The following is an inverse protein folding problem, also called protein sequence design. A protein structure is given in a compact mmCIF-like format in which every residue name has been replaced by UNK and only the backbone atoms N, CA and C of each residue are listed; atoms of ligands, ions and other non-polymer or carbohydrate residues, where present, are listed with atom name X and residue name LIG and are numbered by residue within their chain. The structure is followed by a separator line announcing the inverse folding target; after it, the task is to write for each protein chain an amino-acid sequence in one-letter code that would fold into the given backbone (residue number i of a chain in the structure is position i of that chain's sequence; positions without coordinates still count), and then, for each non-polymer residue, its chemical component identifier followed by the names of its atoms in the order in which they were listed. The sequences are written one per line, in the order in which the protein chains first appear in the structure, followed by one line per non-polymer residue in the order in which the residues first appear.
data_IF_243250436119
#
_entry.id   IF_243250436119
#
_cell.length_a   1.000
_cell.length_b   1.000
_cell.length_c   1.000
_cell.angle_alpha   90.00
_cell.angle_beta   90.00
_cell.angle_gamma   90.00
#
_symmetry.space_group_name_H-M   'P 1'
#
loop_
_entity.id
_entity.type
_entity.pdbx_description
1 polymer ?
#
# COMPACT_ATOMS: atom_id res chain seq x y z
N UNK A 1 0.75 -14.68 3.46
CA UNK A 1 0.63 -14.98 4.77
C UNK A 1 0.36 -14.40 6.18
N UNK A 2 -0.52 -15.46 6.92
CA UNK A 2 -0.60 -14.14 7.99
C UNK A 2 0.66 -14.74 9.12
N UNK A 3 1.19 -13.91 10.52
CA UNK A 3 1.63 -13.90 11.00
C UNK A 3 1.35 -13.58 12.09
N UNK A 4 1.52 -14.38 13.45
CA UNK A 4 0.96 -13.95 14.84
C UNK A 4 2.27 -13.60 15.43
N UNK A 5 2.14 -12.17 15.96
CA UNK A 5 3.19 -11.80 16.83
C UNK A 5 3.69 -11.93 18.18
N UNK A 6 3.48 -13.25 18.29
CA UNK A 6 3.34 -13.53 19.54
C UNK A 6 5.20 -13.11 20.62
N UNK A 7 6.11 -13.05 20.07
CA UNK A 7 7.07 -12.63 20.75
C UNK A 7 6.67 -11.12 21.29
N UNK A 8 6.18 -9.99 20.60
CA UNK A 8 5.94 -9.07 20.90
C UNK A 8 4.26 -8.99 22.00
N UNK A 9 3.64 -9.65 21.51
CA UNK A 9 2.26 -9.88 22.22
C UNK A 9 2.51 -10.22 23.96
N UNK A 10 4.07 -10.84 23.94
CA UNK A 10 4.08 -11.69 25.14
C UNK A 10 5.10 -10.71 25.90
N UNK A 11 5.71 -10.14 25.55
CA UNK A 11 6.90 -8.94 26.15
C UNK A 11 5.71 -7.60 26.57
N UNK A 12 5.58 -7.27 25.90
CA UNK A 12 4.04 -5.62 26.03
C UNK A 12 2.82 -6.30 26.68
N UNK A 13 2.45 -7.69 27.18
CA UNK A 13 1.59 -8.36 27.87
C UNK A 13 0.27 -7.75 27.28
N UNK A 14 0.28 -7.74 25.96
CA UNK A 14 -0.57 -7.59 25.19
C UNK A 14 -2.15 -9.01 25.47
N UNK A 15 -3.35 -8.53 25.57
CA UNK A 15 -4.25 -10.11 25.80
C UNK A 15 -5.41 -9.84 24.52
N UNK A 16 -5.03 -8.95 23.55
CA UNK A 16 -4.78 -9.15 22.42
C UNK A 16 -4.36 -10.15 21.54
N UNK A 17 -4.63 -10.72 20.26
CA UNK A 17 -4.13 -11.02 19.14
C UNK A 17 -3.36 -10.49 18.21
N UNK A 18 -2.54 -10.29 17.32
CA UNK A 18 -1.77 -9.69 16.63
C UNK A 18 -1.70 -10.36 15.39
N UNK A 19 -2.68 -10.53 14.47
CA UNK A 19 -1.81 -11.21 12.97
C UNK A 19 -1.84 -10.30 11.87
N UNK A 20 -0.60 -10.58 11.25
CA UNK A 20 0.22 -9.25 10.21
C UNK A 20 0.54 -9.85 9.00
N UNK A 21 0.16 -9.40 7.97
CA UNK A 21 -0.59 -10.44 6.99
C UNK A 21 1.02 -9.24 5.87
N UNK A 22 1.72 -10.22 5.82
CA UNK A 22 3.15 -10.00 5.04
C UNK A 22 3.12 -10.17 3.50
N UNK A 23 2.89 -8.96 3.17
CA UNK A 23 2.81 -8.41 1.61
C UNK A 23 4.17 -8.72 1.05
N UNK A 24 5.13 -8.75 2.20
CA UNK A 24 6.98 -8.71 0.97
C UNK A 24 6.85 -9.60 0.40
N UNK A 25 6.11 -10.90 0.25
CA UNK A 25 6.70 -11.96 -0.38
C UNK A 25 5.91 -12.47 -1.45
N UNK A 26 5.00 -11.07 -1.99
CA UNK A 26 4.35 -10.91 -3.38
C UNK A 26 5.68 -10.74 -4.22
N UNK A 27 5.11 -11.68 -5.61
CA UNK A 27 7.19 -11.59 -6.71
C UNK A 27 7.84 -10.21 -6.49
N UNK A 28 6.64 -9.28 -7.13
CA UNK A 28 7.51 -7.82 -6.83
C UNK A 28 7.85 -7.39 -5.62
N UNK A 29 7.33 -7.67 -4.31
CA UNK A 29 7.79 -7.52 -3.22
C UNK A 29 6.99 -6.72 -2.31
N UNK A 30 5.64 -6.47 -2.98
CA UNK A 30 4.26 -5.39 -2.31
C UNK A 30 2.89 -6.26 -2.51
N UNK A 31 2.14 -5.54 -2.10
CA UNK A 31 0.90 -5.14 -2.03
C UNK A 31 -0.07 -5.07 -2.96
N UNK A 32 1.02 -3.64 -4.07
CA UNK A 32 0.98 -2.96 -5.08
C UNK A 32 0.78 -4.29 -6.46
N UNK A 33 1.25 -5.59 -6.05
CA UNK A 33 1.42 -6.52 -7.16
C UNK A 33 -0.02 -7.09 -7.70
N UNK A 34 -1.00 -6.70 -6.66
CA UNK A 34 -2.18 -7.28 -6.57
C UNK A 34 -2.96 -6.42 -7.57
N UNK A 35 -2.63 -5.35 -6.90
CA UNK A 35 -3.33 -3.80 -7.60
C UNK A 35 -2.99 -3.73 -9.22
N UNK A 36 -1.77 -3.96 -9.23
CA UNK A 36 -1.27 -3.86 -10.50
C UNK A 36 -1.49 -5.30 -11.89
N UNK A 37 -1.89 -6.15 -11.40
CA UNK A 37 -2.45 -7.23 -12.06
C UNK A 37 -3.49 -7.15 -12.30
N UNK A 38 -4.59 -6.50 -11.22
CA UNK A 38 -5.92 -6.47 -11.41
C UNK A 38 -6.39 -5.23 -12.45
N UNK A 39 -5.65 -4.13 -12.61
CA UNK A 39 -5.89 -3.04 -13.12
C UNK A 39 -5.14 -3.47 -14.77
N UNK A 40 -3.97 -3.77 -15.06
CA UNK A 40 -3.59 -4.75 -16.45
C UNK A 40 -4.81 -5.33 -16.79
N UNK A 41 -5.44 -6.13 -16.07
CA UNK A 41 -5.87 -7.75 -16.54
C UNK A 41 -7.34 -6.85 -17.00
N UNK A 42 -7.88 -5.55 -15.93
CA UNK A 42 -9.09 -5.59 -16.68
C UNK A 42 -8.75 -4.48 -17.69
N UNK A 43 -8.16 -3.67 -18.11
CA UNK A 43 -7.74 -2.82 -18.92
C UNK A 43 -7.85 -3.85 -20.03
N UNK A 44 -7.55 -5.15 -20.18
CA UNK A 44 -7.00 -6.27 -21.28
C UNK A 44 -8.28 -6.74 -21.35
N UNK A 45 -9.48 -6.64 -20.69
CA UNK A 45 -10.86 -7.63 -20.76
C UNK A 45 -11.82 -6.79 -21.35
N UNK A 46 -11.81 -5.02 -20.67
CA UNK A 46 -12.48 -3.93 -21.63
C UNK A 46 -12.04 -3.51 -22.71
N UNK A 47 -10.80 -4.01 -23.72
CA UNK A 47 -10.42 -3.85 -25.02
C UNK A 47 -9.58 -2.87 -25.01
N UNK A 48 -9.07 -1.96 -23.50
CA UNK A 48 -8.46 -0.42 -23.48
C UNK A 48 -7.15 -1.03 -23.97
N UNK A 49 -6.10 -1.99 -22.98
CA UNK A 49 -4.89 -2.49 -23.30
C UNK A 49 -5.26 -3.88 -24.41
N UNK A 50 -4.31 -3.01 -25.40
CA UNK A 50 -4.30 -4.29 -26.58
C UNK A 50 -2.97 -5.28 -26.31
N UNK A 51 -2.43 -6.55 -26.78
CA UNK A 51 -1.38 -6.90 -27.02
C UNK A 51 -0.02 -5.86 -27.80
N UNK A 52 1.04 -5.85 -26.70
CA UNK A 52 2.16 -5.20 -27.53
C UNK A 52 1.86 -4.18 -27.04
N UNK A 53 0.50 -3.64 -26.44
CA UNK A 53 0.61 -1.73 -25.75
C UNK A 53 1.67 -1.06 -24.70
N UNK A 54 1.28 0.20 -24.53
CA UNK A 54 1.94 0.42 -23.76
C UNK A 54 1.08 1.07 -22.69
N UNK A 55 2.17 0.59 -21.21
CA UNK A 55 1.76 1.00 -19.74
C UNK A 55 2.17 2.44 -19.70
N UNK A 56 1.33 3.11 -18.82
CA UNK A 56 2.15 4.56 -18.67
C UNK A 56 1.67 4.70 -17.04
N UNK A 57 2.32 4.87 -16.02
CA UNK A 57 1.86 5.36 -14.80
C UNK A 57 2.70 6.84 -14.69
N UNK A 58 2.06 7.82 -13.96
CA UNK A 58 2.88 8.77 -13.17
C UNK A 58 3.48 7.99 -11.77
N UNK A 59 4.18 7.46 -11.60
CA UNK A 59 4.51 6.47 -9.95
C UNK A 59 5.88 6.12 -9.97
N UNK A 60 6.93 6.53 -9.03
CA UNK A 60 8.21 6.00 -8.01
C UNK A 60 7.88 5.13 -7.19
N UNK A 61 6.86 4.23 -6.68
CA UNK A 61 6.77 3.90 -5.55
C UNK A 61 6.37 2.27 -5.75
N UNK A 62 5.74 1.73 -5.41
CA UNK A 62 5.26 0.10 -5.08
C UNK A 62 3.95 0.17 -6.48
N UNK A 63 3.72 0.57 -6.74
CA UNK A 63 3.00 0.40 -8.17
C UNK A 63 3.16 0.48 -9.06
N UNK A 64 4.04 1.25 -9.29
CA UNK A 64 4.86 1.40 -10.34
C UNK A 64 5.90 0.08 -10.67
N UNK A 65 6.78 -0.71 -9.23
CA UNK A 65 7.56 -1.42 -9.09
C UNK A 65 6.65 -2.99 -9.81
N UNK A 66 5.01 -3.25 -9.42
CA UNK A 66 4.09 -4.06 -9.40
C UNK A 66 4.11 -3.73 -10.91
N UNK A 67 3.81 -3.05 -11.54
CA UNK A 67 3.20 -2.79 -12.84
C UNK A 67 4.86 -3.00 -13.64
N UNK A 68 5.57 -2.56 -13.82
CA UNK A 68 6.61 -2.72 -13.99
C UNK A 68 6.77 -4.54 -14.50
N UNK A 69 6.93 -5.30 -13.16
CA UNK A 69 7.01 -6.74 -13.19
C UNK A 69 5.99 -7.13 -14.20
N UNK A 70 4.63 -6.52 -14.22
CA UNK A 70 3.62 -7.39 -14.64
C UNK A 70 3.27 -7.40 -16.26
N UNK A 71 4.02 -6.09 -16.91
CA UNK A 71 4.74 -5.64 -18.02
C UNK A 71 5.69 -6.23 -18.55
N UNK A 72 6.38 -6.58 -17.70
CA UNK A 72 7.28 -7.58 -18.39
C UNK A 72 7.62 -8.75 -18.87
N UNK A 73 6.42 -9.50 -17.91
CA UNK A 73 5.66 -10.90 -17.70
C UNK A 73 4.60 -11.34 -18.91
N UNK A 74 4.06 -10.09 -19.05
CA UNK A 74 2.80 -9.62 -20.45
C UNK A 74 3.19 -8.94 -21.76
N UNK A 75 4.91 -8.72 -21.56
CA UNK A 75 5.36 -8.57 -23.27
C UNK A 75 4.43 -7.07 -23.64
N UNK A 76 4.24 -6.35 -22.65
CA UNK A 76 4.29 -4.42 -22.56
C UNK A 76 5.21 -3.94 -22.59
N UNK A 77 5.47 -2.64 -22.94
CA UNK A 77 5.72 -1.60 -23.11
C UNK A 77 5.52 -0.73 -21.65
N UNK A 78 6.44 -0.47 -20.72
CA UNK A 78 6.38 0.07 -19.67
C UNK A 78 6.84 1.56 -19.30
N UNK A 79 5.83 2.84 -19.06
CA UNK A 79 7.44 3.90 -19.21
C UNK A 79 6.22 4.34 -17.81
N UNK A 80 7.62 4.96 -16.67
CA UNK A 80 6.99 6.11 -15.54
C UNK A 80 7.35 7.26 -15.63
N UNK A 81 6.79 8.21 -15.12
CA UNK A 81 7.13 9.48 -15.29
C UNK A 81 7.46 9.70 -13.43
N UNK A 82 8.38 10.34 -13.36
CA UNK A 82 8.58 10.93 -11.82
C UNK A 82 9.34 12.03 -11.78
N UNK A 83 9.08 12.93 -11.16
CA UNK A 83 10.18 13.62 -10.25
C UNK A 83 11.69 13.29 -10.53
N UNK A 84 12.49 14.29 -11.02
CA UNK A 84 14.18 13.58 -11.32
C UNK A 84 14.65 14.17 -9.30
N UNK A 85 13.96 14.33 -8.50
CA UNK A 85 14.03 14.16 -7.15
C UNK A 85 13.97 12.59 -6.37
N UNK A 86 13.69 11.26 -7.24
CA UNK A 86 13.13 10.47 -6.77
C UNK A 86 14.94 9.14 -6.66
N UNK A 87 14.55 8.91 -5.92
CA UNK A 87 15.85 8.36 -5.68
C UNK A 87 16.57 7.23 -6.41
N UNK A 88 17.83 7.05 -7.04
CA UNK A 88 18.48 6.55 -7.71
C UNK A 88 18.05 4.85 -7.35
N UNK A 89 17.99 4.32 -6.60
CA UNK A 89 17.70 2.64 -6.21
C UNK A 89 16.14 2.70 -6.72
N UNK A 90 15.13 3.71 -6.54
CA UNK A 90 13.95 2.88 -7.30
C UNK A 90 13.98 3.14 -8.88
N UNK A 91 14.76 4.05 -9.71
CA UNK A 91 15.02 3.95 -10.86
C UNK A 91 15.63 2.78 -11.09
N UNK A 92 16.34 2.57 -10.24
CA UNK A 92 17.30 1.09 -11.01
C UNK A 92 16.24 -0.52 -10.86
N UNK A 93 15.69 -0.43 -9.59
CA UNK A 93 14.91 -1.10 -9.82
C UNK A 93 13.82 -1.58 -10.87
N UNK A 94 12.92 -0.36 -11.01
CA UNK A 94 12.17 0.22 -12.68
C UNK A 94 12.91 -0.44 -13.92
N UNK A 95 14.27 0.38 -13.84
CA UNK A 95 14.90 -0.07 -15.04
C UNK A 95 15.40 -1.58 -15.21
N UNK A 96 15.40 -2.07 -13.88
CA UNK A 96 15.16 -3.63 -14.16
C UNK A 96 14.66 -4.92 -14.17
N UNK A 97 13.39 -4.68 -14.14
CA UNK A 97 12.30 -4.44 -15.13
C UNK A 97 12.10 -4.94 -16.60
N UNK A 98 12.89 -3.39 -16.81
CA UNK A 98 12.67 -3.14 -18.60
C UNK A 98 12.29 -1.85 -18.72
N UNK A 99 11.79 -1.38 -17.49
CA UNK A 99 10.72 -0.55 -17.74
C UNK A 99 11.66 1.07 -18.34
N UNK A 100 10.85 2.00 -19.02
CA UNK A 100 11.26 3.17 -19.32
C UNK A 100 11.16 4.26 -18.06
N UNK A 101 11.80 5.24 -17.80
CA UNK A 101 12.09 6.13 -17.03
C UNK A 101 11.62 7.70 -17.57
N UNK A 102 10.93 8.31 -17.76
CA UNK A 102 10.54 9.85 -17.82
C UNK A 102 10.85 10.53 -16.47
N UNK A 103 11.94 11.50 -16.49
CA UNK A 103 12.43 12.81 -15.38
C UNK A 103 11.12 13.77 -15.88
N UNK A 104 10.90 14.12 -14.51
CA UNK A 104 10.18 15.54 -14.36
C UNK A 104 11.17 16.58 -13.64
N UNK A 105 10.51 17.83 -14.09
CA UNK A 105 11.36 19.04 -13.01
C UNK A 105 10.59 18.46 -11.91
N UNK A 106 11.60 18.67 -10.65
CA UNK A 106 11.60 18.26 -9.42
C UNK A 106 10.78 19.40 -8.76
N UNK A 107 10.56 20.65 -8.79
CA UNK A 107 9.52 21.58 -8.82
C UNK A 107 8.42 21.68 -8.78
N UNK A 108 8.11 20.96 -9.96
CA UNK A 108 6.84 20.59 -10.26
C UNK A 108 6.55 19.16 -9.51
N UNK A 109 6.72 18.18 -8.62
CA UNK A 109 6.46 16.99 -8.34
C UNK A 109 5.52 16.28 -8.83
N UNK A 110 5.00 15.82 -8.20
CA UNK A 110 3.84 14.50 -8.78
C UNK A 110 2.66 15.08 -9.86
N UNK A 111 2.52 16.74 -9.51
CA UNK A 111 1.96 16.85 -11.07
C UNK A 111 2.51 17.27 -12.27
N UNK A 112 3.83 17.53 -11.84
CA UNK A 112 4.61 17.50 -13.24
C UNK A 112 4.63 16.06 -13.69
N UNK A 113 4.64 15.28 -12.89
CA UNK A 113 5.01 14.05 -13.48
C UNK A 113 3.58 13.55 -14.22
N UNK A 114 2.52 13.71 -13.31
CA UNK A 114 1.13 13.50 -13.82
C UNK A 114 0.94 14.07 -15.28
N UNK A 115 1.37 15.28 -15.78
CA UNK A 115 1.05 16.14 -16.58
C UNK A 115 2.07 15.21 -17.89
N UNK A 116 3.18 15.00 -17.77
CA UNK A 116 3.81 13.84 -18.82
C UNK A 116 3.56 12.80 -18.80
N UNK A 117 2.68 12.33 -17.92
CA UNK A 117 1.98 10.71 -18.26
C UNK A 117 1.23 11.33 -19.28
N UNK A 118 0.20 11.94 -19.26
CA UNK A 118 -0.81 12.52 -20.10
C UNK A 118 -0.51 12.65 -21.11
N UNK A 119 0.84 13.44 -21.42
CA UNK A 119 1.09 13.96 -22.40
C UNK A 119 1.69 12.85 -23.70
N UNK A 120 2.24 11.90 -22.98
CA UNK A 120 2.76 10.86 -23.40
C UNK A 120 1.83 9.34 -23.76
N UNK A 121 0.90 9.53 -23.20
CA UNK A 121 -0.17 8.97 -23.24
C UNK A 121 -1.42 9.35 -24.91
N UNK A 122 -1.20 10.87 -25.12
CA UNK A 122 -1.68 11.28 -26.33
C UNK A 122 -0.77 11.27 -27.15
N UNK A 123 0.49 11.23 -27.08
CA UNK A 123 1.73 11.07 -27.76
C UNK A 123 2.20 9.20 -28.68
N UNK A 124 2.06 8.09 -27.80
CA UNK A 124 2.00 7.16 -28.10
C UNK A 124 0.50 6.45 -28.71
N UNK A 125 0.55 5.67 -29.46
CA UNK A 125 -0.50 5.22 -30.39
C UNK A 125 -0.86 3.61 -29.41
N UNK A 126 -2.07 3.45 -28.67
CA UNK A 126 -2.30 2.69 -27.48
C UNK A 126 -1.85 2.65 -26.15
N UNK A 127 -1.26 3.85 -25.89
CA UNK A 127 -0.73 4.10 -24.73
C UNK A 127 -2.42 4.10 -23.69
N UNK A 128 -1.89 3.25 -22.43
CA UNK A 128 -2.98 3.42 -21.37
C UNK A 128 -2.57 4.35 -19.91
N UNK A 129 -3.28 4.93 -19.28
CA UNK A 129 -2.33 5.19 -17.88
C UNK A 129 -3.95 4.70 -17.25
N UNK A 130 -3.60 3.72 -16.40
CA UNK A 130 -4.01 3.01 -15.41
C UNK A 130 -4.99 3.65 -14.19
N UNK A 131 -3.86 4.51 -14.00
CA UNK A 131 -4.86 5.78 -12.72
C UNK A 131 -4.91 4.61 -11.76
N UNK A 132 -4.27 4.21 -10.83
CA UNK A 132 -4.20 4.19 -9.41
C UNK A 132 -4.92 4.42 -8.09
N UNK A 133 -5.49 6.15 -8.69
CA UNK A 133 -6.22 6.50 -7.55
C UNK A 133 -7.68 6.76 -7.89
N UNK A 134 -8.12 7.00 -9.30
CA UNK A 134 -9.26 6.29 -9.71
C UNK A 134 -10.09 5.40 -10.44
N UNK A 135 -8.97 4.26 -10.30
CA UNK A 135 -9.13 3.09 -11.30
C UNK A 135 -9.67 1.89 -9.94
N UNK A 136 -11.13 1.76 -10.29
CA UNK A 136 -11.84 0.70 -9.45
C UNK A 136 -11.16 -0.80 -9.47
N UNK A 137 -10.22 -0.92 -10.60
CA UNK A 137 -9.77 -2.22 -10.37
C UNK A 137 -8.60 -2.52 -9.03
N UNK A 138 -8.64 -1.21 -8.32
CA UNK A 138 -7.82 -1.57 -6.96
C UNK A 138 -8.53 -1.94 -5.97
N UNK A 139 -9.23 -1.45 -5.63
CA UNK A 139 -10.53 -1.76 -4.70
C UNK A 139 -10.23 -3.65 -4.51
N UNK A 140 -11.22 -3.72 -6.35
CA UNK A 140 -11.54 -4.82 -6.77
C UNK A 140 -10.58 -6.09 -6.57
N UNK A 141 -9.80 -6.00 -6.84
CA UNK A 141 -7.85 -6.37 -6.32
C UNK A 141 -8.15 -7.36 -4.68
N UNK A 142 -8.25 -6.60 -4.04
CA UNK A 142 -8.62 -6.61 -2.91
C UNK A 142 -9.61 -7.13 -2.24
N UNK A 143 -10.66 -7.32 -3.32
CA UNK A 143 -12.56 -7.82 -2.49
C UNK A 143 -12.71 -9.20 -3.33
N UNK A 144 -11.43 -9.63 -4.13
CA UNK A 144 -11.39 -10.42 -4.87
C UNK A 144 -10.08 -11.40 -4.03
N UNK A 145 -8.98 -10.85 -3.61
CA UNK A 145 -7.67 -12.02 -2.99
C UNK A 145 -7.87 -11.45 -0.98
N UNK A 146 -7.31 -10.20 -1.41
CA UNK A 146 -6.66 -9.81 0.09
C UNK A 146 -8.10 -10.29 1.56
N UNK A 147 -8.85 -9.42 1.04
CA UNK A 147 -10.18 -9.99 2.24
C UNK A 147 -10.64 -11.53 2.10
N UNK A 148 -10.86 -12.43 1.10
CA UNK A 148 -10.70 -14.07 0.90
C UNK A 148 -9.90 -14.48 1.76
N UNK A 149 -8.64 -14.11 1.11
CA UNK A 149 -7.30 -14.46 2.15
C UNK A 149 -7.47 -14.78 3.63
N UNK A 150 -7.40 -13.24 4.01
CA UNK A 150 -7.46 -12.66 4.88
C UNK A 150 -9.03 -13.61 6.30
N UNK A 151 -9.78 -13.79 5.82
CA UNK A 151 -10.88 -14.49 5.90
C UNK A 151 -10.98 -15.44 6.46
N UNK A 152 -10.72 -16.57 5.20
CA UNK A 152 -10.07 -17.46 5.19
C UNK A 152 -8.66 -18.45 6.07
N UNK A 153 -7.84 -17.36 6.10
CA UNK A 153 -6.77 -17.90 7.06
C UNK A 153 -6.85 -17.47 8.63
N UNK A 154 -8.09 -16.62 9.39
CA UNK A 154 -8.51 -16.71 10.28
C UNK A 154 -9.75 -17.65 10.73
N UNK A 155 -10.04 -18.27 9.81
CA UNK A 155 -11.27 -18.84 9.75
C UNK A 155 -12.64 -18.53 10.37
N UNK A 156 -12.14 -16.67 9.84
CA UNK A 156 -13.84 -15.94 10.17
C UNK A 156 -13.33 -15.15 11.37
N UNK A 157 -12.05 -15.60 12.13
CA UNK A 157 -11.62 -14.84 13.10
C UNK A 157 -11.23 -13.51 13.18
N UNK A 158 -11.37 -13.03 13.11
CA UNK A 158 -11.28 -11.36 12.86
C UNK A 158 -12.15 -10.33 13.46
N UNK A 159 -11.76 -10.00 14.14
CA UNK A 159 -13.02 -8.56 15.22
C UNK A 159 -11.89 -6.75 14.52
N UNK A 160 -10.93 -6.77 14.44
CA UNK A 160 -10.08 -5.63 13.52
C UNK A 160 -8.77 -5.48 12.37
N UNK A 161 -9.63 -5.04 11.53
CA UNK A 161 -8.62 -4.62 10.51
C UNK A 161 -8.35 -3.26 10.52
N UNK A 162 -6.41 -3.19 10.28
CA UNK A 162 -5.84 -2.61 10.51
C UNK A 162 -5.14 -2.09 9.15
N UNK A 163 -5.74 -1.02 7.96
CA UNK A 163 -4.64 -0.64 6.87
C UNK A 163 -4.43 1.02 6.83
N UNK A 164 -2.88 1.33 6.26
CA UNK A 164 -2.57 2.60 5.87
C UNK A 164 -3.17 2.81 4.29
N UNK A 165 -3.28 4.45 4.55
CA UNK A 165 -4.25 4.37 3.22
C UNK A 165 -4.02 5.47 2.51
N UNK A 166 -3.42 5.10 1.88
CA UNK A 166 -2.11 5.63 0.61
C UNK A 166 -3.51 6.00 -0.56
N UNK A 167 -3.80 5.17 -2.14
CA UNK A 167 -4.85 5.01 -2.62
C UNK A 167 -6.45 4.56 -2.17
N UNK A 168 -6.15 3.99 -0.98
CA UNK A 168 -7.37 3.85 -0.41
C UNK A 168 -8.04 2.49 -0.90
N UNK A 169 -7.37 1.56 -1.49
CA UNK A 169 -7.65 0.55 -2.28
C UNK A 169 -7.49 -0.69 -1.65
N UNK A 170 -6.45 -0.87 -0.82
CA UNK A 170 -6.24 -2.07 0.12
C UNK A 170 -7.55 -1.99 1.10
N UNK A 171 -7.96 -0.99 1.69
CA UNK A 171 -8.78 -0.64 2.83
C UNK A 171 -10.03 -0.81 2.44
N UNK A 172 -10.94 0.05 1.46
CA UNK A 172 -11.89 -0.09 0.74
C UNK A 172 -12.48 -1.83 0.59
N UNK A 173 -11.08 -2.17 -0.43
CA UNK A 173 -11.91 -3.55 -0.99
C UNK A 173 -11.67 -4.68 -0.08
N UNK A 174 -10.63 -4.86 1.21
CA UNK A 174 -10.36 -5.45 1.69
C UNK A 174 -11.84 -5.31 2.76
N UNK A 175 -11.64 -3.96 3.49
CA UNK A 175 -12.86 -3.86 4.55
C UNK A 175 -14.39 -4.23 4.13
N UNK A 176 -14.94 -3.85 2.74
CA UNK A 176 -15.86 -4.19 2.18
C UNK A 176 -16.29 -5.78 2.43
N UNK A 177 -15.26 -6.29 1.75
CA UNK A 177 -15.48 -7.60 2.04
C UNK A 177 -15.57 -8.53 3.44
N UNK A 178 -14.67 -8.22 4.19
CA UNK A 178 -14.79 -8.75 5.39
C UNK A 178 -15.77 -7.91 6.29
N UNK A 179 -16.53 -6.74 6.22
CA UNK A 179 -17.84 -6.08 6.80
C UNK A 179 -19.10 -7.14 6.42
N UNK A 180 -18.79 -7.54 4.73
CA UNK A 180 -20.06 -8.24 4.50
C UNK A 180 -19.93 -9.28 5.03
N UNK A 181 -18.73 -9.99 5.18
CA UNK A 181 -18.93 -11.61 5.92
C UNK A 181 -19.14 -11.27 7.41
N UNK A 182 -18.58 -10.20 8.19
CA UNK A 182 -18.94 -9.54 9.31
C UNK A 182 -19.16 -8.51 9.80
N UNK A 183 -20.48 -7.86 9.83
CA UNK A 183 -20.88 -6.25 9.75
C UNK A 183 -20.32 -5.51 11.53
N UNK A 184 -20.25 -6.67 12.39
CA UNK A 184 -19.38 -5.99 13.54
C UNK A 184 -17.78 -6.05 13.56
N UNK A 185 -17.23 -6.42 12.40
CA UNK A 185 -15.55 -6.12 12.50
C UNK A 185 -15.52 -4.37 12.27
N UNK A 186 -14.63 -4.03 13.07
CA UNK A 186 -13.56 -2.63 12.92
C UNK A 186 -12.64 -2.71 11.80
N UNK A 187 -13.02 -1.66 11.33
CA UNK A 187 -11.94 -1.09 9.99
C UNK A 187 -11.04 0.15 10.73
N UNK A 188 -9.67 -0.23 10.75
CA UNK A 188 -8.80 1.24 11.14
C UNK A 188 -8.19 1.66 10.12
N UNK A 189 -8.22 2.83 9.42
CA UNK A 189 -7.49 3.25 8.77
C UNK A 189 -6.23 4.63 9.39
N UNK A 190 -5.47 3.95 8.97
CA UNK A 190 -4.01 4.85 9.42
C UNK A 190 -3.61 5.80 8.08
N UNK A 191 -3.36 6.98 9.01
CA UNK A 191 -2.29 8.41 7.80
C UNK A 191 -1.41 8.63 8.68
N UNK A 192 -0.65 9.24 7.94
CA UNK A 192 0.62 10.22 8.99
C UNK A 192 -0.21 11.29 9.71
N UNK A 193 0.10 11.57 10.83
CA UNK A 193 0.07 12.88 12.03
C UNK A 193 0.32 14.23 11.43
N UNK A 194 1.34 14.25 10.33
CA UNK A 194 2.02 15.30 9.59
C UNK A 194 1.32 15.46 8.57
N UNK A 195 0.43 14.59 7.84
CA UNK A 195 -0.45 15.20 6.52
C UNK A 195 -1.65 14.04 7.40
N UNK A 196 -2.91 14.80 8.27
CA UNK A 196 -3.83 13.78 8.88
C UNK A 196 -5.54 14.45 7.77
N UNK A 197 -4.69 14.31 6.39
CA UNK A 197 -6.28 14.43 5.40
C UNK A 197 -7.51 13.94 5.64
N UNK A 198 -7.84 12.62 5.99
CA UNK A 198 -8.87 11.74 6.28
C UNK A 198 -9.27 12.59 7.79
N UNK A 199 -8.67 13.06 8.75
CA UNK A 199 -9.22 12.86 9.66
C UNK A 199 -9.60 14.87 9.79
N UNK A 200 -9.82 15.70 8.30
CA UNK A 200 -9.76 16.74 8.17
C UNK A 200 -8.90 17.99 8.41
N UNK A 201 -7.82 17.44 8.40
CA UNK A 201 -5.97 18.43 8.53
C UNK A 201 -5.71 18.59 7.49
N UNK A 202 -4.90 19.77 7.27
CA UNK A 202 -4.57 19.84 5.74
C UNK A 202 -3.33 18.78 5.40
N UNK A 203 -2.91 18.81 4.37
CA UNK A 203 -1.56 17.98 3.60
C UNK A 203 -0.65 18.95 4.63
N UNK A 204 0.60 17.80 4.55
CA UNK A 204 2.12 18.20 4.79
C UNK A 204 3.00 17.15 4.45
N UNK A 205 4.11 17.57 3.93
CA UNK A 205 5.12 16.43 4.47
C UNK A 205 5.27 15.71 5.57
N UNK A 206 5.61 14.11 4.93
CA UNK A 206 5.85 13.28 5.76
C UNK A 206 6.67 12.58 5.08
N UNK A 207 7.24 11.53 6.34
CA UNK A 207 8.36 9.94 5.80
C UNK A 207 7.82 8.44 5.68
N UNK A 208 6.25 8.88 5.83
CA UNK A 208 5.58 7.53 5.49
C UNK A 208 5.43 7.24 4.27
N UNK A 209 6.39 6.96 3.51
CA UNK A 209 6.22 6.71 1.97
C UNK A 209 4.94 5.59 1.47
N UNK A 210 4.49 6.00 0.38
CA UNK A 210 3.21 4.91 0.50
C UNK A 210 1.84 5.12 1.01
N UNK A 211 1.76 5.79 2.18
CA UNK A 211 0.44 6.25 2.58
C UNK A 211 0.35 8.19 2.42
N UNK A 212 -0.68 8.64 3.04
CA UNK A 212 -1.13 9.73 3.09
C UNK A 212 -0.87 10.44 1.92
N UNK A 213 -1.22 10.74 0.69
CA UNK A 213 -1.12 11.15 -0.80
C UNK A 213 -1.67 12.88 -0.51
N UNK A 214 -1.86 13.24 0.70
CA UNK A 214 -2.51 15.03 0.77
C UNK A 214 -3.62 14.95 -0.01
N UNK A 215 -4.66 13.98 -0.05
CA UNK A 215 -5.99 14.51 -0.55
C UNK A 215 -7.18 12.83 0.01
N UNK A 216 -8.13 13.11 -0.60
CA UNK A 216 -8.70 11.80 -0.33
C UNK A 216 -8.87 11.35 -1.89
N UNK A 217 -8.85 10.53 -1.69
CA UNK A 217 -8.57 9.53 -3.61
C UNK A 217 -10.38 9.00 -3.58
N UNK A 218 -10.45 9.41 -5.04
CA UNK A 218 -11.60 8.90 -5.45
C UNK A 218 -12.33 7.80 -5.57
N UNK A 219 -11.42 6.96 -5.48
CA UNK A 219 -12.11 5.16 -5.31
C UNK A 219 -12.01 4.61 -3.77
N UNK A 220 -11.89 5.83 -2.95
CA UNK A 220 -11.88 5.03 -0.98
C UNK A 220 -12.93 5.66 -0.41
N UNK A 221 -13.75 4.42 -0.40
CA UNK A 221 -14.70 4.52 0.56
C UNK A 221 -14.61 4.87 1.72
N UNK A 222 -15.07 6.79 1.99
CA UNK A 222 -14.88 6.83 3.38
C UNK A 222 -15.74 6.62 4.29
N UNK A 223 -16.72 5.72 4.28
CA UNK A 223 -17.68 5.27 5.23
C UNK A 223 -17.34 3.94 5.47
N UNK A 224 -15.75 2.93 5.04
CA UNK A 224 -16.01 1.62 5.71
C UNK A 224 -15.06 1.67 6.52
N UNK A 225 -14.18 2.87 7.06
CA UNK A 225 -13.32 2.62 8.61
C UNK A 225 -14.29 3.13 9.57
N UNK A 226 -14.37 2.93 10.67
CA UNK A 226 -14.88 2.83 11.99
C UNK A 226 -13.67 4.59 12.47
N UNK A 227 -12.76 4.32 12.68
CA UNK A 227 -11.80 5.03 13.25
C UNK A 227 -10.70 5.72 12.46
N UNK A 228 -9.78 6.40 12.29
CA UNK A 228 -9.02 6.99 12.26
C UNK A 228 -7.63 6.95 13.03
N UNK A 229 -6.53 6.48 12.67
CA UNK A 229 -5.39 6.57 13.63
C UNK A 229 -4.10 7.37 12.70
N UNK A 230 -3.63 8.06 13.97
CA UNK A 230 -2.78 8.89 13.22
C UNK A 230 -1.58 8.71 13.80
N UNK A 231 -0.56 8.24 12.88
CA UNK A 231 0.58 7.84 13.45
C UNK A 231 2.17 8.76 12.67
N UNK A 232 3.35 9.04 13.90
CA UNK A 232 4.87 9.77 13.57
C UNK A 232 4.76 8.86 12.94
N UNK A 233 6.09 9.72 12.03
CA UNK A 233 6.98 9.05 11.79
C UNK A 233 7.96 8.23 12.38
N UNK A 234 8.46 8.36 13.60
CA UNK A 234 9.30 7.61 14.72
C UNK A 234 8.50 6.53 15.07
N UNK A 235 7.46 6.70 15.04
CA UNK A 235 6.81 5.64 15.72
C UNK A 235 6.33 4.58 14.56
N UNK A 236 5.97 4.68 13.85
CA UNK A 236 6.16 3.96 12.51
C UNK A 236 7.93 2.99 12.17
N UNK A 237 8.97 4.23 12.27
CA UNK A 237 9.95 3.50 12.23
C UNK A 237 10.52 2.37 13.72
N UNK A 238 9.89 2.99 14.74
CA UNK A 238 10.26 1.95 16.30
C UNK A 238 9.52 0.48 15.95
N UNK A 239 8.35 0.39 15.30
CA UNK A 239 7.29 -0.23 15.46
C UNK A 239 8.08 -1.07 14.25
N UNK A 240 8.81 -1.03 12.92
CA UNK A 240 9.53 -1.50 11.72
C UNK A 240 10.45 -2.46 12.33
N UNK A 241 11.52 -1.95 13.61
CA UNK A 241 12.31 -1.99 13.79
C UNK A 241 12.04 -2.90 15.18
N UNK A 242 10.57 -2.91 15.87
CA UNK A 242 10.56 -3.81 16.73
C UNK A 242 10.41 -5.47 15.96
N UNK A 243 9.17 -5.49 15.15
CA UNK A 243 8.94 -6.52 14.59
C UNK A 243 10.99 -7.36 13.97
N UNK A 244 11.58 -6.55 13.12
CA UNK A 244 12.51 -7.21 12.88
C UNK A 244 12.91 -7.95 13.79
N UNK A 245 13.60 -7.07 15.06
CA UNK A 245 14.44 -7.28 15.98
C UNK A 245 13.63 -9.10 17.31
N UNK A 246 12.01 -8.95 17.28
CA UNK A 246 11.28 -9.91 17.85
C UNK A 246 10.87 -10.63 17.10
N UNK A 247 10.36 -10.93 15.58
CA UNK A 247 9.83 -11.62 14.75
C UNK A 247 10.43 -12.32 13.52
N UNK A 248 11.89 -11.80 13.70
CA UNK A 248 12.82 -11.67 12.34
C UNK A 248 12.25 -11.03 11.31
N UNK A 249 11.29 -10.28 10.72
CA UNK A 249 10.54 -10.19 9.67
C UNK A 249 11.19 -8.69 9.52
N UNK A 250 11.79 -8.01 8.46
CA UNK A 250 12.11 -7.09 7.77
C UNK A 250 10.87 -6.47 6.63
N UNK A 251 10.53 -5.80 7.57
CA UNK A 251 9.27 -4.77 6.84
C UNK A 251 9.71 -3.04 6.54
N UNK A 252 8.49 -2.30 5.74
CA UNK A 252 8.77 -0.97 5.24
C UNK A 252 7.90 -0.32 6.45
N UNK A 253 8.01 0.82 6.29
CA UNK A 253 7.93 1.95 7.11
C UNK A 253 6.66 1.72 7.59
N UNK A 254 5.36 2.17 6.18
CA UNK A 254 4.44 1.99 6.30
C UNK A 254 3.23 0.94 6.98
N UNK A 255 4.36 -0.23 7.44
CA UNK A 255 4.01 -1.71 7.72
C UNK A 255 4.65 -1.52 9.19
N UNK A 256 5.22 -0.52 9.38
CA UNK A 256 5.48 -0.38 10.51
C UNK A 256 4.35 0.82 11.42
N UNK A 257 3.41 1.21 10.56
CA UNK A 257 2.77 2.54 10.99
C UNK A 257 1.13 1.58 11.14
N UNK A 258 1.32 0.57 10.29
CA UNK A 258 -0.15 -0.72 10.56
C UNK A 258 0.16 -0.88 12.12
N UNK A 259 1.84 -1.95 11.94
CA UNK A 259 1.82 -2.32 13.05
C UNK A 259 1.74 -1.86 14.63
N UNK A 260 2.38 -0.49 14.34
CA UNK A 260 2.21 -0.18 15.56
C UNK A 260 0.76 0.71 16.08
N UNK A 261 -0.43 0.95 15.06
CA UNK A 261 -1.48 0.90 15.65
C UNK A 261 -1.86 -0.09 15.68
N UNK A 262 -1.69 -1.32 15.24
CA UNK A 262 -2.33 -2.60 15.79
C UNK A 262 -1.89 -2.79 17.03
N UNK A 263 -0.56 -2.50 17.69
CA UNK A 263 -0.16 -2.62 19.00
C UNK A 263 -0.62 -1.64 19.97
N UNK A 264 -1.06 -0.31 19.21
CA UNK A 264 -2.01 0.54 20.41
C UNK A 264 -3.45 0.01 20.72
N UNK A 265 -3.98 -0.45 19.75
CA UNK A 265 -5.58 -0.78 19.69
C UNK A 265 -5.57 -1.97 20.86
N UNK A 266 -4.33 -2.72 20.39
CA UNK A 266 -4.16 -4.39 21.61
C UNK A 266 -4.01 -3.89 22.60
N UNK A 267 -3.98 -2.73 23.40
CA UNK A 267 -3.40 -2.44 24.10
C UNK A 267 -4.75 -1.91 25.21
N UNK A 268 -5.89 -1.93 24.44
CA UNK A 268 -6.87 -1.11 24.68
C UNK A 268 -7.81 -2.41 25.11
N UNK A 269 -8.47 -2.42 26.70
CA UNK A 269 -9.07 -2.88 27.36
C UNK A 269 -10.21 -3.54 26.76
N UNK A 270 -10.76 -2.83 26.08
CA UNK A 270 -12.18 -3.37 25.06
C UNK A 270 -11.62 -4.03 23.92
N UNK A 271 -10.52 -4.75 23.59
CA UNK A 271 -10.13 -5.35 22.41
C UNK A 271 -9.62 -6.22 23.35
N UNK A 272 -9.55 -6.58 24.62
CA UNK A 272 -9.07 -8.04 25.21
C UNK A 272 -9.61 -9.11 24.57
N UNK A 273 -8.98 -10.25 24.34
CA UNK A 273 -9.44 -11.40 23.28
C UNK A 273 -9.57 -11.31 22.15
N UNK A 274 -10.01 -10.21 21.29
CA UNK A 274 -10.31 -10.09 19.87
C UNK A 274 -8.58 -9.93 19.00
N UNK A 275 -8.67 -10.62 17.81
CA UNK A 275 -8.01 -11.14 16.58
C UNK A 275 -7.94 -9.70 15.87
N UNK A 276 -6.97 -8.99 15.88
CA UNK A 276 -6.77 -8.00 15.06
C UNK A 276 -5.68 -8.32 14.13
N UNK A 277 -5.95 -7.97 12.36
CA UNK A 277 -5.30 -7.92 11.23
C UNK A 277 -4.85 -6.54 10.91
N UNK A 278 -3.50 -6.70 10.69
CA UNK A 278 -3.02 -5.81 10.02
C UNK A 278 -2.34 -5.91 8.69
N UNK A 279 -2.22 -4.89 7.68
CA UNK A 279 -1.90 -5.29 6.46
C UNK A 279 -0.09 -4.57 6.30
N UNK A 280 0.86 -5.34 6.27
CA UNK A 280 2.19 -5.28 6.35
C UNK A 280 2.44 -5.29 4.71
N UNK A 281 2.44 -4.07 3.90
CA UNK A 281 2.44 -3.57 2.59
C UNK A 281 3.89 -4.23 1.55
N UNK A 282 4.79 -4.14 2.46
CA UNK A 282 6.61 -3.95 1.76
C UNK A 282 7.39 -4.64 2.19
N UNK A 283 8.51 -4.83 2.08
CA UNK A 283 9.92 -5.06 2.76
C UNK A 283 10.77 -3.39 3.25
N UNK A 284 11.26 -3.90 4.18
CA UNK A 284 12.44 -3.00 4.93
C UNK A 284 13.50 -2.75 4.09
N UNK A 285 13.76 -3.59 3.14
CA UNK A 285 15.00 -3.60 1.96
C UNK A 285 14.82 -2.50 1.24
N UNK A 286 13.60 -1.73 0.84
CA UNK A 286 13.38 -0.65 -0.13
C UNK A 286 13.80 0.40 0.64
N UNK A 287 14.02 0.51 1.82
CA UNK A 287 14.22 1.77 2.62
C UNK A 287 15.71 1.63 3.75
N UNK A 288 16.88 1.06 3.15
CA UNK A 288 18.07 1.10 3.75
C UNK A 288 18.89 2.49 3.93
N UNK A 289 18.31 3.21 2.90
CA UNK A 289 18.77 4.52 2.92
C UNK A 289 18.40 5.82 3.58
N UNK A 290 17.04 5.36 4.43
CA UNK A 290 16.10 6.22 4.98
C UNK A 290 16.19 6.12 6.64
N UNK A 291 15.86 6.94 7.24
CA UNK A 291 15.65 7.05 8.70
C UNK A 291 15.72 5.68 9.36
N UNK A 292 14.61 4.96 8.82
CA UNK A 292 13.91 3.45 9.27
C UNK A 292 15.56 2.67 9.81
N UNK A 293 16.55 2.97 9.22
CA UNK A 293 17.95 2.18 9.63
C UNK A 293 18.76 3.23 10.14
N UNK A 294 18.60 4.53 10.74
CA UNK A 294 19.57 5.18 11.40
C UNK A 294 18.99 4.57 13.10
N UNK A 295 20.01 3.94 13.24
CA UNK A 295 19.81 3.27 14.38
C UNK A 295 21.03 4.18 15.69
#
# INVERSE_FOLDING_TARGET
PLLEVQNIESELGLKAKILVKLELFNPAGSVKDRVAKNMVEEAERQGILKRGGTIIEPTSGNTGIGLASIAASKGYRAIFTMPETMSVERRKLLQGYGAEIVLTDGKKGMAGAIAKAGELAEEIDGAVVLGQFINKANPAAHTASTGPEIWEDTEGKVDIFVAGVGTGGTITGTGEYLKEKNPALKVIAVEPAASPVLSGGKPGPHGLQGIGAGFIPEILNTEIYDEIVQVENDEAYAASRMLAHKEGVLIGITSGAALHTAIELAKREENAGKTIVAILPDTGERYLSTPLFEV
#
